data_IF_537392203273
#
_entry.id   IF_537392203273
#
_cell.length_a   1.000
_cell.length_b   1.000
_cell.length_c   1.000
_cell.angle_alpha   90.00
_cell.angle_beta   90.00
_cell.angle_gamma   90.00
#
_symmetry.space_group_name_H-M   'P 1'
#
loop_
_entity.id
_entity.type
_entity.pdbx_description
1 polymer ?
#
# COMPACT_ATOMS: atom_id res chain seq x y z
N UNK A 1 17.97 22.98 -28.47
CA UNK A 1 18.51 22.16 -28.17
C UNK A 1 17.65 21.58 -26.11
N UNK A 2 16.64 21.39 -26.82
CA UNK A 2 15.28 20.90 -25.67
C UNK A 2 14.93 19.53 -26.03
N UNK A 3 16.00 18.58 -25.41
CA UNK A 3 15.17 16.66 -25.49
C UNK A 3 14.26 17.15 -23.73
N UNK A 4 13.13 17.29 -24.38
CA UNK A 4 12.00 17.17 -23.40
C UNK A 4 12.45 15.49 -22.77
N UNK A 5 12.75 15.65 -21.21
CA UNK A 5 12.60 14.43 -20.44
C UNK A 5 11.64 13.95 -20.37
N UNK A 6 11.66 12.59 -20.81
CA UNK A 6 10.39 11.81 -20.97
C UNK A 6 10.60 10.69 -20.06
N UNK A 7 9.99 10.60 -19.00
CA UNK A 7 9.90 9.75 -17.84
C UNK A 7 10.23 8.03 -18.66
N UNK A 8 12.08 7.62 -18.84
CA UNK A 8 11.62 5.69 -19.65
C UNK A 8 11.76 5.28 -18.42
N UNK A 9 10.97 4.64 -17.74
CA UNK A 9 10.94 3.65 -16.47
C UNK A 9 11.50 2.41 -17.42
N UNK A 10 12.00 1.81 -16.93
CA UNK A 10 12.34 0.34 -17.14
C UNK A 10 10.97 -0.74 -16.67
N UNK A 11 10.74 -1.43 -17.92
CA UNK A 11 10.33 -2.53 -18.00
C UNK A 11 9.82 -3.41 -16.76
N UNK A 12 10.82 -3.38 -15.50
CA UNK A 12 10.71 -3.93 -14.33
C UNK A 12 9.83 -2.95 -13.48
N UNK A 13 10.12 -1.99 -13.52
CA UNK A 13 9.74 -0.66 -12.39
C UNK A 13 10.26 -1.19 -10.53
N UNK A 14 11.13 -1.69 -10.69
CA UNK A 14 11.52 -2.08 -9.74
C UNK A 14 12.73 -1.18 -8.63
N UNK A 15 13.08 0.03 -9.62
CA UNK A 15 13.98 1.16 -9.26
C UNK A 15 13.50 2.56 -9.82
N UNK A 16 12.28 2.75 -9.97
CA UNK A 16 11.55 3.65 -10.56
C UNK A 16 11.61 4.90 -10.07
N UNK A 17 11.99 4.66 -8.72
CA UNK A 17 12.33 6.18 -7.85
C UNK A 17 13.35 6.64 -8.40
N UNK A 18 14.37 5.56 -8.06
CA UNK A 18 15.24 6.35 -8.91
C UNK A 18 16.25 6.69 -9.83
N UNK A 19 14.85 6.15 -10.80
CA UNK A 19 15.04 6.83 -12.44
C UNK A 19 14.02 7.84 -12.40
N UNK A 20 13.58 8.53 -11.87
CA UNK A 20 13.12 9.76 -11.58
C UNK A 20 13.77 10.98 -11.73
N UNK A 21 13.07 11.81 -12.19
CA UNK A 21 13.92 13.25 -13.14
C UNK A 21 13.92 14.00 -11.92
N UNK A 22 15.41 15.11 -11.35
CA UNK A 22 15.72 15.63 -10.84
C UNK A 22 14.09 16.31 -10.49
N UNK A 23 13.67 17.07 -11.51
CA UNK A 23 12.35 18.16 -11.27
C UNK A 23 11.48 17.22 -10.06
N UNK A 24 10.85 16.07 -9.95
CA UNK A 24 10.25 15.59 -8.83
C UNK A 24 11.02 15.00 -7.46
N UNK A 25 12.62 15.00 -6.92
CA UNK A 25 13.03 15.30 -6.17
C UNK A 25 13.05 16.00 -4.62
N UNK A 26 12.37 17.09 -5.07
CA UNK A 26 11.71 18.07 -4.27
C UNK A 26 10.15 18.25 -4.16
N UNK A 27 9.60 17.37 -4.67
CA UNK A 27 8.37 17.26 -4.85
C UNK A 27 7.87 16.42 -3.44
N UNK A 28 6.84 16.80 -2.89
CA UNK A 28 6.29 15.83 -1.59
C UNK A 28 5.96 14.50 -1.78
N UNK A 29 5.98 13.49 -1.21
CA UNK A 29 5.98 12.19 -1.49
C UNK A 29 4.60 12.32 -2.07
N UNK A 30 3.41 12.53 -1.02
CA UNK A 30 2.28 12.60 -1.52
C UNK A 30 1.27 13.32 -2.48
N UNK A 31 2.67 14.22 -3.62
CA UNK A 31 2.08 14.95 -4.25
C UNK A 31 2.98 14.12 -5.60
N UNK A 32 3.12 13.10 -5.24
CA UNK A 32 3.38 12.22 -6.52
C UNK A 32 2.01 10.65 -6.46
N UNK A 33 1.78 10.50 -7.86
CA UNK A 33 1.27 9.46 -8.43
C UNK A 33 1.83 7.96 -7.60
N UNK A 34 1.40 7.32 -6.68
CA UNK A 34 2.16 6.28 -6.33
C UNK A 34 2.03 5.03 -6.57
N UNK A 35 1.69 3.93 -7.28
CA UNK A 35 1.28 2.50 -7.02
C UNK A 35 1.46 1.97 -5.98
N UNK A 36 0.13 1.12 -5.56
CA UNK A 36 -0.18 0.43 -4.37
C UNK A 36 -1.05 -0.86 -4.80
N UNK A 37 -1.34 -1.96 -3.77
CA UNK A 37 -1.74 -2.82 -3.61
C UNK A 37 -2.38 -2.67 -2.52
N UNK A 38 -3.50 -3.77 -2.70
CA UNK A 38 -4.85 -3.59 -1.54
C UNK A 38 -4.18 -5.34 -0.76
N UNK A 39 -4.50 -5.47 0.40
CA UNK A 39 -4.73 -6.75 1.20
C UNK A 39 -3.11 -7.63 1.35
N UNK A 40 -2.02 -7.09 0.86
CA UNK A 40 -0.34 -7.44 0.04
C UNK A 40 -0.93 -8.97 1.05
N UNK A 41 -0.61 -8.66 1.85
CA UNK A 41 -0.14 -9.52 3.65
C UNK A 41 -1.40 -10.43 3.62
N UNK A 42 -2.47 -10.60 3.31
CA UNK A 42 -3.78 -11.05 3.11
C UNK A 42 -3.97 -12.88 2.13
N UNK A 43 -2.70 -12.81 1.10
CA UNK A 43 -3.18 -13.31 -0.07
C UNK A 43 -2.08 -14.47 0.61
N UNK A 44 -0.60 -14.26 1.39
CA UNK A 44 0.13 -14.97 2.27
C UNK A 44 -0.59 -15.73 3.06
N UNK A 45 -1.80 -16.22 2.77
CA UNK A 45 -2.66 -17.32 3.60
C UNK A 45 -2.84 -18.50 2.61
N UNK A 46 -1.60 -18.97 2.02
CA UNK A 46 -1.67 -20.48 1.57
C UNK A 46 -1.16 -21.19 3.11
N UNK A 47 -2.30 -22.87 2.94
CA UNK A 47 -2.83 -23.30 3.87
C UNK A 47 -1.38 -24.57 4.14
N UNK A 48 -0.14 -23.63 4.07
CA UNK A 48 0.97 -24.53 4.32
C UNK A 48 2.52 -23.96 4.90
N UNK A 49 2.12 -22.82 5.39
CA UNK A 49 2.87 -22.05 5.94
C UNK A 49 3.17 -22.71 7.67
N UNK A 50 5.08 -23.09 7.56
CA UNK A 50 5.47 -23.84 9.11
C UNK A 50 5.72 -23.46 10.12
N UNK A 51 5.08 -21.88 10.23
CA UNK A 51 5.45 -20.73 11.39
C UNK A 51 4.21 -21.50 12.66
N UNK A 52 4.84 -22.23 13.44
CA UNK A 52 4.34 -22.84 14.51
C UNK A 52 5.48 -23.47 15.22
N UNK A 53 6.54 -23.28 15.38
CA UNK A 53 8.13 -23.82 15.79
C UNK A 53 8.41 -23.27 17.17
N UNK A 54 8.43 -21.50 16.97
CA UNK A 54 8.83 -20.89 17.94
C UNK A 54 7.68 -19.99 19.03
N UNK A 55 6.60 -20.71 19.15
CA UNK A 55 5.44 -20.24 20.07
C UNK A 55 5.68 -20.42 21.79
N UNK A 56 5.42 -19.33 22.76
CA UNK A 56 5.13 -19.87 23.70
C UNK A 56 4.63 -21.02 24.65
N UNK A 57 4.90 -21.55 25.72
CA UNK A 57 4.21 -23.06 26.09
C UNK A 57 2.79 -22.61 26.34
N UNK A 58 2.19 -21.05 26.58
CA UNK A 58 0.88 -20.19 26.44
C UNK A 58 0.14 -20.73 25.07
N UNK A 59 0.80 -19.97 23.97
CA UNK A 59 -0.34 -20.29 22.92
C UNK A 59 -0.55 -22.03 22.44
N UNK A 60 0.61 -22.67 22.71
CA UNK A 60 0.50 -24.24 22.22
C UNK A 60 -0.87 -24.57 23.47
N UNK A 61 -1.03 -24.25 24.35
CA UNK A 61 -2.77 -24.56 25.30
C UNK A 61 -3.57 -24.21 24.74
N UNK A 62 -3.36 -22.85 24.09
CA UNK A 62 -4.78 -22.17 23.75
C UNK A 62 -4.79 -22.25 22.35
N UNK A 63 -4.26 -23.35 21.36
CA UNK A 63 -4.19 -23.44 20.59
C UNK A 63 -5.11 -25.02 20.36
N UNK A 64 -5.08 -25.67 21.41
CA UNK A 64 -5.62 -27.00 21.66
C UNK A 64 -7.08 -26.63 22.17
N UNK A 65 -7.15 -25.23 22.73
CA UNK A 65 -8.63 -25.20 23.63
C UNK A 65 -9.42 -24.41 22.51
N UNK A 66 -8.65 -23.43 21.65
CA UNK A 66 -9.72 -22.52 20.49
C UNK A 66 -9.48 -22.57 19.27
N UNK A 67 -8.67 -23.14 18.68
CA UNK A 67 -7.88 -23.63 17.41
C UNK A 67 -8.62 -23.02 16.30
N UNK A 68 -9.86 -23.14 16.26
CA UNK A 68 -10.08 -22.12 14.84
C UNK A 68 -10.25 -20.52 14.83
N UNK A 69 -10.22 -20.15 16.65
CA UNK A 69 -9.78 -18.49 16.80
C UNK A 69 -8.23 -18.38 17.02
N UNK A 70 -7.54 -19.24 17.63
CA UNK A 70 -6.16 -18.69 17.63
C UNK A 70 -5.14 -18.67 16.21
N UNK A 71 -5.72 -19.99 15.48
CA UNK A 71 -4.76 -20.37 14.71
C UNK A 71 -4.64 -19.49 13.28
N UNK A 72 -6.21 -18.87 13.23
CA UNK A 72 -6.01 -17.29 12.08
C UNK A 72 -5.35 -16.70 12.58
N UNK A 73 -5.59 -16.26 13.51
CA UNK A 73 -4.78 -14.78 14.34
C UNK A 73 -2.89 -15.19 14.21
N UNK A 74 -2.40 -16.02 14.55
CA UNK A 74 -0.94 -16.69 14.82
C UNK A 74 -0.41 -16.51 13.40
N UNK A 75 -0.92 -17.36 12.56
CA UNK A 75 -1.06 -17.51 11.25
C UNK A 75 -0.58 -16.05 10.88
N UNK A 76 -2.21 -14.87 10.62
CA UNK A 76 -1.88 -13.79 10.03
C UNK A 76 -0.53 -13.32 10.65
N UNK A 77 -0.38 -12.68 11.68
CA UNK A 77 0.46 -12.29 12.05
C UNK A 77 2.07 -12.68 12.42
N UNK A 78 2.50 -14.29 12.20
CA UNK A 78 3.63 -14.71 11.11
C UNK A 78 3.97 -13.83 9.96
N UNK A 79 3.19 -14.40 8.97
CA UNK A 79 3.23 -13.67 7.83
C UNK A 79 3.11 -12.35 7.79
N UNK A 80 2.87 -12.15 8.31
CA UNK A 80 3.40 -10.23 8.79
C UNK A 80 4.22 -9.95 8.66
N UNK A 81 4.91 -10.68 9.74
CA UNK A 81 6.33 -10.50 10.19
C UNK A 81 7.20 -11.15 9.23
N UNK A 82 7.09 -11.83 7.85
CA UNK A 82 7.97 -12.88 7.22
C UNK A 82 7.94 -11.25 5.94
N UNK A 83 6.68 -11.18 5.76
CA UNK A 83 6.77 -10.13 4.40
C UNK A 83 6.96 -9.20 4.74
N UNK A 84 7.38 -8.35 6.16
CA UNK A 84 7.84 -7.15 6.38
C UNK A 84 9.63 -7.34 6.12
N UNK A 85 9.84 -8.04 6.77
CA UNK A 85 11.28 -8.78 6.92
C UNK A 85 11.74 -9.09 5.35
N UNK A 86 10.78 -9.54 4.47
CA UNK A 86 10.83 -9.53 2.65
C UNK A 86 10.94 -8.02 2.00
N UNK A 87 10.68 -7.09 2.47
CA UNK A 87 10.51 -5.90 2.10
C UNK A 87 11.69 -5.54 2.54
N UNK A 88 12.46 -5.58 3.76
CA UNK A 88 13.13 -4.97 4.50
C UNK A 88 14.77 -5.40 3.72
N UNK A 89 14.08 -6.37 3.22
CA UNK A 89 15.51 -7.58 2.63
C UNK A 89 15.78 -6.71 1.25
N UNK A 90 14.65 -6.56 0.54
CA UNK A 90 14.46 -5.90 -0.83
C UNK A 90 15.05 -4.06 -0.71
N UNK A 91 14.60 -3.68 0.49
CA UNK A 91 15.22 -2.39 0.67
C UNK A 91 16.79 -2.40 0.80
N UNK A 92 17.62 -3.66 1.21
CA UNK A 92 18.78 -3.50 1.06
C UNK A 92 19.71 -3.29 -0.29
N UNK A 93 18.71 -3.94 -1.29
CA UNK A 93 19.70 -3.91 -2.61
C UNK A 93 18.88 -2.69 -3.62
N UNK A 94 17.87 -2.00 -2.91
CA UNK A 94 17.17 -1.32 -3.64
C UNK A 94 17.10 0.44 -3.00
N UNK A 95 18.67 0.72 -2.58
CA UNK A 95 18.78 1.83 -1.36
C UNK A 95 18.02 3.51 -1.73
N UNK A 96 17.36 3.13 -3.19
CA UNK A 96 16.75 4.58 -3.19
C UNK A 96 14.91 4.73 -3.79
N UNK A 97 14.12 3.43 -3.10
CA UNK A 97 13.15 3.11 -3.31
C UNK A 97 12.38 3.52 -2.35
N UNK A 98 11.52 4.32 -2.01
CA UNK A 98 10.67 4.51 -0.69
C UNK A 98 9.53 3.50 -0.59
N UNK A 99 9.16 3.02 0.30
CA UNK A 99 7.81 2.01 0.69
C UNK A 99 6.72 2.76 1.56
N UNK A 100 5.61 2.29 1.35
CA UNK A 100 4.48 3.01 2.07
C UNK A 100 3.99 1.93 2.73
N UNK A 101 3.90 1.58 4.12
CA UNK A 101 3.10 0.21 4.71
C UNK A 101 2.33 0.89 5.57
N UNK A 102 1.03 0.72 5.22
CA UNK A 102 0.32 0.90 6.05
C UNK A 102 -0.29 -0.24 6.87
N UNK A 103 -0.07 -0.15 7.96
CA UNK A 103 -1.07 -1.27 9.06
C UNK A 103 -2.45 -0.56 9.65
N UNK A 104 -3.34 -1.62 9.64
CA UNK A 104 -4.47 -1.42 10.06
C UNK A 104 -5.78 -2.21 10.44
N UNK A 105 -6.34 -2.21 11.04
CA UNK A 105 -7.56 -3.61 10.93
C UNK A 105 -6.66 -4.84 12.14
N UNK A 106 -6.67 -4.24 13.29
CA UNK A 106 -5.51 -4.18 14.04
C UNK A 106 -6.66 -6.02 15.09
N UNK A 107 -7.44 -6.60 14.85
CA UNK A 107 -8.57 -7.45 15.27
C UNK A 107 -7.86 -8.25 16.68
N UNK A 108 -8.57 -7.83 17.47
CA UNK A 108 -8.48 -8.21 18.79
C UNK A 108 -7.00 -8.09 19.32
N UNK A 109 -5.96 -7.61 19.29
CA UNK A 109 -4.86 -6.91 19.91
C UNK A 109 -5.10 -5.71 20.64
N UNK A 110 -4.42 -6.26 21.51
CA UNK A 110 -4.39 -5.56 23.18
C UNK A 110 -3.01 -5.12 22.98
N UNK A 111 -2.99 -3.68 23.93
CA UNK A 111 -1.68 -2.68 23.92
C UNK A 111 -0.51 -3.43 23.85
N UNK A 112 -0.50 -4.50 24.67
CA UNK A 112 1.22 -5.66 25.06
C UNK A 112 1.32 -5.46 23.53
N UNK A 113 0.79 -6.52 22.49
CA UNK A 113 0.61 -6.89 21.36
C UNK A 113 1.08 -5.76 20.03
N UNK A 114 0.49 -4.57 20.95
CA UNK A 114 0.53 -3.37 19.79
C UNK A 114 2.13 -2.84 20.11
N UNK A 115 2.62 -2.67 21.03
CA UNK A 115 3.89 -2.60 21.90
C UNK A 115 4.97 -3.68 20.99
N UNK A 116 4.53 -4.70 20.98
CA UNK A 116 5.54 -5.66 20.38
C UNK A 116 5.95 -5.85 18.78
N UNK A 117 4.50 -5.37 18.03
CA UNK A 117 4.46 -5.21 16.86
C UNK A 117 5.12 -3.96 16.67
N UNK A 118 4.76 -3.05 17.07
CA UNK A 118 6.00 -1.56 16.71
C UNK A 118 7.24 -1.42 17.30
N UNK A 119 7.26 -2.55 17.85
CA UNK A 119 9.14 -2.85 18.40
C UNK A 119 9.71 -3.69 16.87
N UNK A 120 9.21 -5.21 16.96
CA UNK A 120 9.19 -5.36 15.44
C UNK A 120 9.18 -4.57 14.11
N UNK A 121 8.52 -3.67 14.17
CA UNK A 121 8.60 -2.58 13.18
C UNK A 121 9.86 -1.83 13.30
N UNK A 122 9.91 -1.04 14.07
CA UNK A 122 11.78 -0.65 14.22
C UNK A 122 12.66 -1.03 14.01
N UNK A 123 12.70 -2.07 15.01
CA UNK A 123 13.66 -3.33 14.78
C UNK A 123 14.31 -3.52 13.43
N UNK A 124 13.15 -3.95 12.70
CA UNK A 124 13.05 -4.43 11.47
C UNK A 124 13.43 -3.19 10.39
N UNK A 125 13.23 -2.42 10.30
CA UNK A 125 13.56 -1.19 9.29
C UNK A 125 14.23 -0.46 9.87
N UNK A 126 14.92 -0.21 11.08
CA UNK A 126 15.97 0.77 11.83
C UNK A 126 16.04 1.91 11.58
N UNK A 127 16.84 2.22 11.18
CA UNK A 127 17.45 3.63 10.38
C UNK A 127 16.57 3.78 8.74
N UNK A 128 16.10 3.06 8.41
CA UNK A 128 15.02 3.03 7.30
C UNK A 128 13.72 3.76 7.50
N UNK A 129 13.85 3.97 8.55
CA UNK A 129 12.33 5.36 8.97
C UNK A 129 11.92 6.22 8.90
N UNK A 130 11.28 6.90 7.30
CA UNK A 130 11.16 8.28 7.89
C UNK A 130 10.21 8.91 9.07
N UNK A 131 10.80 9.52 9.25
CA UNK A 131 10.26 10.36 10.83
C UNK A 131 9.09 10.93 10.80
N UNK A 132 7.97 11.20 11.28
CA UNK A 132 6.46 11.72 11.25
C UNK A 132 6.39 12.50 10.91
N UNK A 133 7.51 13.84 11.53
CA UNK A 133 7.68 15.57 11.73
C UNK A 133 8.47 15.89 10.08
N UNK A 134 8.79 14.82 9.19
CA UNK A 134 9.29 15.08 8.20
C UNK A 134 8.83 14.77 7.10
N UNK A 135 8.67 16.40 6.14
CA UNK A 135 7.89 16.15 5.01
C UNK A 135 8.84 15.17 4.03
N UNK A 136 8.80 13.66 3.65
CA UNK A 136 9.59 13.20 2.64
C UNK A 136 9.00 13.84 1.09
N UNK A 137 10.47 13.55 0.90
CA UNK A 137 10.60 13.93 -0.77
C UNK A 137 11.93 13.00 -1.11
N UNK A 138 11.82 12.58 -1.98
CA UNK A 138 12.82 11.75 -2.61
C UNK A 138 14.48 12.07 -2.40
N UNK A 139 14.78 13.34 -2.79
CA UNK A 139 15.90 13.86 -1.82
C UNK A 139 15.85 13.60 -0.52
N UNK A 140 15.02 14.33 -0.10
CA UNK A 140 15.02 14.02 2.12
C UNK A 140 15.17 12.66 2.44
N UNK A 141 15.16 11.84 1.62
CA UNK A 141 14.48 10.56 1.92
C UNK A 141 16.04 9.99 1.86
N UNK A 142 16.86 9.73 0.38
CA UNK A 142 18.09 9.39 0.09
C UNK A 142 18.80 10.05 1.28
N UNK A 143 18.85 11.43 1.56
CA UNK A 143 19.91 12.24 2.04
C UNK A 143 20.30 11.56 3.36
N UNK A 144 19.20 11.23 3.66
CA UNK A 144 18.89 10.40 5.26
C UNK A 144 18.80 9.18 4.99
N UNK A 145 19.22 8.87 3.87
CA UNK A 145 18.84 7.01 3.72
C UNK A 145 17.49 6.33 4.69
N UNK A 146 16.32 7.19 4.30
CA UNK A 146 14.72 6.83 4.96
C UNK A 146 14.35 6.13 3.75
N UNK A 147 13.44 5.10 3.96
CA UNK A 147 13.33 4.13 2.69
C UNK A 147 11.82 3.47 2.82
N UNK A 148 11.35 3.85 4.40
CA UNK A 148 10.13 3.40 4.95
C UNK A 148 9.00 4.36 5.36
N UNK A 149 8.12 4.66 4.88
CA UNK A 149 6.56 5.28 5.85
C UNK A 149 5.83 4.54 6.63
N UNK A 150 6.13 4.38 8.05
CA UNK A 150 4.96 3.63 8.55
C UNK A 150 3.52 4.05 9.02
N UNK A 151 2.66 4.27 8.37
CA UNK A 151 1.26 4.38 8.78
C UNK A 151 0.78 3.25 9.79
N UNK A 152 -0.16 3.88 10.93
CA UNK A 152 -0.04 2.59 12.08
C UNK A 152 -2.06 3.24 12.31
N UNK A 153 -2.60 2.71 12.30
CA UNK A 153 -4.18 3.19 12.68
C UNK A 153 -4.48 2.52 13.47
N UNK A 154 -3.98 2.79 14.83
CA UNK A 154 -4.47 2.74 16.23
C UNK A 154 -3.60 3.56 17.17
N UNK A 155 -4.04 4.00 18.38
CA UNK A 155 -3.85 5.11 19.29
C UNK A 155 -2.44 4.77 19.81
N UNK A 156 -2.27 2.85 20.20
CA UNK A 156 -1.01 2.83 20.66
C UNK A 156 0.39 3.58 19.88
N UNK A 157 -0.42 3.72 18.61
CA UNK A 157 1.35 4.47 17.95
C UNK A 157 1.56 5.83 18.77
N UNK A 158 0.80 6.61 19.66
CA UNK A 158 0.92 8.06 19.76
C UNK A 158 2.45 8.06 20.87
N UNK A 159 3.18 8.90 20.35
CA UNK A 159 4.41 9.01 21.22
C UNK A 159 5.59 8.30 20.22
N UNK A 160 5.32 7.75 19.37
CA UNK A 160 6.40 6.85 18.18
C UNK A 160 6.67 7.94 17.34
N UNK A 161 7.68 8.72 16.97
CA UNK A 161 8.16 9.41 15.71
C UNK A 161 8.05 8.52 14.87
N UNK A 162 8.83 7.65 15.05
CA UNK A 162 8.96 6.15 13.61
C UNK A 162 7.40 6.45 13.03
N UNK A 163 6.57 6.56 13.72
CA UNK A 163 4.86 5.93 13.52
C UNK A 163 4.45 7.37 12.79
N UNK A 164 3.58 7.28 11.63
CA UNK A 164 2.82 7.83 10.98
C UNK A 164 1.37 7.81 10.87
N UNK A 165 0.71 8.98 11.12
CA UNK A 165 -0.94 8.54 11.17
C UNK A 165 -1.50 7.10 10.28
N UNK A 166 -2.64 7.74 10.33
CA UNK A 166 -3.17 6.78 9.42
C UNK A 166 -3.12 7.06 8.00
N UNK A 167 -2.62 6.42 7.07
CA UNK A 167 -2.72 6.66 5.86
C UNK A 167 -4.77 6.14 5.37
N UNK A 168 -5.06 7.17 5.07
CA UNK A 168 -6.37 7.06 4.81
C UNK A 168 -6.98 6.27 3.26
N UNK A 169 -7.97 5.42 3.31
CA UNK A 169 -8.20 4.32 2.59
C UNK A 169 -9.29 4.85 2.00
N UNK A 170 -9.37 4.84 0.86
CA UNK A 170 -11.47 5.17 0.07
C UNK A 170 -11.39 4.11 -0.83
N UNK A 171 -12.48 3.62 0.15
CA UNK A 171 -12.79 1.84 -0.63
C UNK A 171 -14.14 2.19 -0.95
N UNK A 172 -15.20 2.17 -2.00
CA UNK A 172 -15.95 2.19 -2.37
C UNK A 172 -16.86 1.04 -1.54
N UNK A 173 -16.12 -0.22 -1.45
CA UNK A 173 -16.64 -1.65 -0.88
C UNK A 173 -17.61 -2.10 -1.75
N UNK A 174 -17.64 -2.37 -3.12
CA UNK A 174 -18.90 -2.99 -4.03
C UNK A 174 -18.50 -3.76 -5.11
N UNK A 175 -18.97 -4.55 -5.88
CA UNK A 175 -18.79 -5.53 -6.73
C UNK A 175 -18.75 -4.66 -8.38
N UNK A 176 -19.54 -3.24 -8.26
CA UNK A 176 -19.40 -2.87 -9.28
C UNK A 176 -18.91 -1.44 -9.38
N UNK A 177 -17.51 -1.80 -10.72
CA UNK A 177 -16.65 -0.59 -11.22
C UNK A 177 -17.29 0.41 -11.56
N UNK A 178 -18.24 0.98 -11.77
CA UNK A 178 -19.02 2.51 -11.96
C UNK A 178 -19.27 2.54 -10.71
N UNK A 179 -19.70 2.29 -9.32
CA UNK A 179 -20.00 2.83 -8.52
C UNK A 179 -18.62 3.18 -7.48
N UNK A 180 -17.67 1.86 -7.82
CA UNK A 180 -16.03 2.57 -7.46
C UNK A 180 -15.59 3.88 -8.25
N UNK A 181 -15.54 3.87 -9.12
CA UNK A 181 -15.88 5.56 -9.93
C UNK A 181 -16.30 6.74 -9.19
N UNK A 182 -18.04 6.37 -9.41
CA UNK A 182 -18.55 7.46 -8.44
C UNK A 182 -18.07 8.03 -7.41
N UNK A 183 -17.57 6.77 -6.72
CA UNK A 183 -17.36 7.02 -5.19
C UNK A 183 -16.50 8.07 -4.93
N UNK A 184 -14.88 7.39 -5.88
CA UNK A 184 -13.80 7.77 -6.24
C UNK A 184 -13.60 9.75 -6.34
N UNK A 185 -14.89 9.83 -7.52
CA UNK A 185 -15.07 10.88 -7.75
C UNK A 185 -15.87 12.04 -7.04
N UNK A 186 -16.62 11.32 -5.90
CA UNK A 186 -17.38 12.22 -4.56
C UNK A 186 -16.43 12.55 -3.97
N UNK A 187 -15.05 11.30 -3.46
CA UNK A 187 -13.91 11.78 -2.63
C UNK A 187 -13.16 12.85 -3.34
N UNK A 188 -13.10 12.93 -4.14
CA UNK A 188 -12.04 14.23 -4.95
C UNK A 188 -12.29 15.30 -4.93
N UNK A 189 -14.14 15.15 -5.27
CA UNK A 189 -14.88 16.27 -5.16
C UNK A 189 -14.59 17.11 -3.47
N UNK A 190 -14.73 16.52 -2.43
CA UNK A 190 -14.41 16.63 -1.41
C UNK A 190 -13.34 17.15 -0.87
N UNK A 191 -12.12 16.81 -1.53
CA UNK A 191 -10.94 17.29 -1.73
C UNK A 191 -9.76 16.14 -0.95
N UNK A 192 -8.98 16.13 -1.43
CA UNK A 192 -7.69 15.57 -0.99
C UNK A 192 -7.04 15.62 0.19
N UNK A 193 -7.04 14.56 1.44
CA UNK A 193 -5.96 15.05 2.84
C UNK A 193 -4.50 15.75 2.23
N UNK A 194 -4.27 16.27 3.50
CA UNK A 194 -2.55 17.11 3.37
C UNK A 194 -1.56 16.02 4.26
N UNK A 195 -2.10 14.88 3.92
CA UNK A 195 -0.98 13.83 4.15
C UNK A 195 -1.10 12.43 3.13
N UNK A 196 -0.50 11.19 3.63
CA UNK A 196 -0.71 10.11 1.99
C UNK A 196 -1.72 9.56 2.52
N UNK A 197 -2.99 9.56 1.34
CA UNK A 197 -3.92 8.76 1.21
C UNK A 197 -3.93 7.64 -0.11
N UNK A 198 -4.70 6.64 -0.18
CA UNK A 198 -4.76 5.84 -0.84
C UNK A 198 -5.95 5.71 -1.95
N UNK A 199 -6.74 5.48 -3.64
CA UNK A 199 -7.74 5.32 -3.81
C UNK A 199 -7.69 4.13 -4.42
N UNK A 200 -8.28 3.12 -3.55
CA UNK A 200 -8.96 1.43 -3.92
C UNK A 200 -9.78 1.91 -5.29
N UNK A 201 -9.14 0.94 -5.82
CA UNK A 201 -9.96 0.17 -7.25
C UNK A 201 -10.71 -1.24 -6.81
N UNK A 202 -10.53 -1.47 -5.93
CA UNK A 202 -11.06 -2.66 -5.16
C UNK A 202 -11.98 -3.43 -5.26
N UNK A 203 -12.43 -4.29 -6.17
CA UNK A 203 -14.27 -5.29 -5.76
C UNK A 203 -14.41 -5.94 -5.01
N UNK A 204 -15.23 -5.76 -4.66
CA UNK A 204 -15.83 -6.69 -3.05
C UNK A 204 -17.04 -7.43 -3.60
N UNK A 205 -16.86 -8.83 -3.45
CA UNK A 205 -17.72 -9.89 -3.64
C UNK A 205 -19.22 -9.56 -2.49
N UNK A 206 -20.47 -8.81 -2.89
CA UNK A 206 -21.52 -8.66 -2.39
C UNK A 206 -22.45 -9.98 -2.09
N UNK A 207 -22.74 -10.10 -0.66
CA UNK A 207 -24.07 -11.24 -0.98
C UNK A 207 -24.62 -11.76 -2.37
N UNK A 208 -25.33 -10.51 -2.69
CA UNK A 208 -25.98 -10.81 -3.86
C UNK A 208 -25.44 -11.10 -5.03
N UNK A 209 -24.16 -11.07 -5.29
CA UNK A 209 -23.55 -11.20 -6.79
C UNK A 209 -22.66 -12.41 -6.18
N UNK A 210 -22.69 -13.13 -5.04
CA UNK A 210 -22.03 -14.38 -4.30
C UNK A 210 -23.31 -15.33 -4.87
N UNK A 211 -24.22 -15.27 -5.09
CA UNK A 211 -26.21 -15.85 -4.82
C UNK A 211 -26.05 -15.82 -6.03
N UNK A 212 -25.86 -14.59 -7.23
CA UNK A 212 -26.17 -14.45 -8.59
C UNK A 212 -25.28 -15.60 -9.51
N UNK A 213 -23.86 -15.33 -9.00
CA UNK A 213 -22.53 -15.49 -9.89
C UNK A 213 -21.96 -17.00 -9.07
N UNK A 214 -22.72 -18.57 -8.37
CA UNK A 214 -21.86 -19.05 -7.55
C UNK A 214 -20.43 -19.78 -8.44
N UNK A 215 -20.33 -19.32 -9.77
CA UNK A 215 -19.32 -19.98 -10.40
C UNK A 215 -17.84 -19.13 -10.87
N UNK A 216 -18.00 -17.99 -10.67
CA UNK A 216 -17.20 -16.75 -10.65
C UNK A 216 -16.18 -16.09 -9.48
N UNK A 217 -15.44 -15.78 -9.95
CA UNK A 217 -14.02 -15.52 -8.91
C UNK A 217 -13.80 -14.48 -9.01
N UNK A 218 -13.78 -13.23 -7.68
CA UNK A 218 -12.64 -11.86 -7.50
C UNK A 218 -12.30 -11.75 -9.25
N UNK A 219 -11.23 -12.51 -9.10
CA UNK A 219 -9.97 -12.33 -10.65
C UNK A 219 -10.63 -12.25 -11.42
N UNK A 220 -12.09 -12.93 -11.92
CA UNK A 220 -12.79 -12.61 -13.29
C UNK A 220 -13.82 -11.83 -13.38
N UNK A 221 -14.30 -10.88 -12.11
CA UNK A 221 -14.86 -9.90 -12.02
C UNK A 221 -13.70 -8.52 -12.30
N UNK A 222 -13.09 -8.39 -11.82
CA UNK A 222 -11.52 -7.45 -12.03
C UNK A 222 -11.02 -7.50 -13.08
N UNK A 223 -10.78 -8.42 -14.21
CA UNK A 223 -10.30 -9.08 -15.48
C UNK A 223 -11.41 -8.25 -16.34
N UNK A 224 -12.79 -8.43 -15.70
CA UNK A 224 -13.99 -7.75 -17.00
C UNK A 224 -13.74 -6.44 -16.57
N UNK A 225 -13.41 -5.97 -15.39
CA UNK A 225 -13.48 -4.26 -15.15
C UNK A 225 -12.23 -3.34 -15.32
N UNK A 226 -11.45 -4.22 -15.46
CA UNK A 226 -10.08 -3.50 -15.33
C UNK A 226 -9.86 -2.54 -16.92
N UNK A 227 -10.44 -2.62 -17.55
CA UNK A 227 -10.20 -1.46 -19.10
C UNK A 227 -11.15 0.13 -18.44
N UNK A 228 -12.40 -0.51 -17.73
CA UNK A 228 -13.03 0.55 -17.00
C UNK A 228 -11.84 1.49 -16.63
N UNK A 229 -11.44 0.74 -15.00
CA UNK A 229 -10.57 0.99 -14.25
C UNK A 229 -9.31 1.53 -14.33
N UNK A 230 -8.71 1.21 -14.96
CA UNK A 230 -7.31 1.95 -15.85
C UNK A 230 -7.79 3.11 -16.42
N UNK A 231 -8.80 2.83 -17.79
CA UNK A 231 -9.53 3.93 -18.21
C UNK A 231 -9.61 5.59 -17.45
N UNK A 232 -10.23 5.16 -16.41
CA UNK A 232 -10.33 6.10 -14.71
C UNK A 232 -8.73 6.45 -14.67
N UNK A 233 -8.53 5.54 -14.35
CA UNK A 233 -6.56 5.79 -13.89
C UNK A 233 -5.46 6.90 -14.86
N UNK A 234 -5.60 6.45 -15.88
CA UNK A 234 -5.40 7.88 -17.01
C UNK A 234 -5.64 8.88 -17.21
N UNK A 235 -7.01 9.17 -16.74
CA UNK A 235 -7.34 10.67 -16.39
C UNK A 235 -7.24 11.30 -15.44
N UNK A 236 -6.42 10.35 -14.33
CA UNK A 236 -6.44 11.25 -12.65
C UNK A 236 -4.82 11.82 -12.98
N UNK A 237 -4.65 12.75 -12.14
CA UNK A 237 -3.25 13.78 -12.14
C UNK A 237 -3.10 13.76 -10.57
N UNK A 238 -1.60 13.34 -10.31
CA UNK A 238 -0.96 13.88 -8.74
C UNK A 238 -0.82 15.42 -8.66
N UNK A 239 -0.37 15.92 -7.50
CA UNK A 239 -0.22 17.13 -7.32
C UNK A 239 -1.04 17.60 -6.27
N UNK A 240 -0.37 18.88 -5.41
CA UNK A 240 -1.19 19.80 -4.67
C UNK A 240 -2.89 19.85 -4.69
N UNK A 241 -3.18 19.89 -6.02
CA UNK A 241 -4.65 20.35 -6.38
C UNK A 241 -5.55 19.31 -5.60
N UNK A 242 -6.48 20.27 -4.97
CA UNK A 242 -7.69 19.28 -4.18
C UNK A 242 -8.17 18.01 -4.72
N UNK A 243 -8.22 18.05 -6.00
CA UNK A 243 -8.49 16.69 -7.14
C UNK A 243 -7.63 15.88 -6.91
N UNK A 244 -6.18 16.08 -6.88
CA UNK A 244 -5.16 15.52 -7.71
C UNK A 244 -5.16 13.71 -6.22
N UNK A 245 -4.61 13.14 -6.91
CA UNK A 245 -4.42 11.90 -5.92
C UNK A 245 -3.15 11.66 -5.78
N UNK A 246 -2.66 10.65 -4.76
CA UNK A 246 -1.55 10.01 -4.49
C UNK A 246 -1.44 8.61 -4.85
N UNK A 247 -1.67 8.01 -3.43
CA UNK A 247 -1.67 5.90 -3.73
C UNK A 247 -3.31 5.75 -4.56
N UNK A 248 -2.95 5.25 -5.40
CA UNK A 248 -3.55 4.79 -6.31
C UNK A 248 -3.08 2.94 -6.02
N UNK A 249 -4.44 2.45 -5.24
CA UNK A 249 -4.46 0.78 -5.25
C UNK A 249 -5.12 -0.38 -5.95
N UNK A 250 -4.94 -1.62 -6.39
CA UNK A 250 -5.93 -2.62 -7.14
C UNK A 250 -4.84 -3.97 -6.38
N UNK A 251 -6.12 -5.10 -6.48
CA UNK A 251 -6.17 -6.57 -6.11
C UNK A 251 -4.96 -7.22 -7.23
N UNK A 252 -5.29 -6.52 -8.05
CA UNK A 252 -3.91 -7.78 -8.79
C UNK A 252 -2.84 -6.78 -9.80
N UNK A 253 -2.18 -6.15 -9.20
CA UNK A 253 -1.19 -5.58 -9.71
C UNK A 253 0.02 -6.24 -10.38
N UNK A 254 0.13 -7.27 -10.55
CA UNK A 254 1.15 -8.19 -11.12
C UNK A 254 -0.23 -9.48 -12.52
N UNK A 255 -1.10 -9.54 -12.37
CA UNK A 255 -1.70 -9.91 -13.21
C UNK A 255 -1.74 -9.68 -14.89
N UNK A 256 -1.65 -8.22 -15.12
CA UNK A 256 -1.54 -7.74 -16.52
C UNK A 256 -0.19 -7.43 -16.63
N UNK A 257 1.17 -7.44 -16.84
CA UNK A 257 2.19 -7.12 -17.74
C UNK A 257 2.30 -5.81 -16.95
N UNK A 258 2.75 -5.43 -16.27
CA UNK A 258 2.84 -4.34 -15.16
C UNK A 258 2.27 -3.16 -15.37
N UNK A 259 1.16 -3.03 -16.44
CA UNK A 259 0.61 -2.24 -17.05
C UNK A 259 -0.37 -1.27 -15.56
N UNK A 260 -0.91 -1.72 -15.16
CA UNK A 260 -1.04 -0.70 -13.75
C UNK A 260 0.02 0.08 -13.31
N UNK A 261 1.24 -0.64 -13.02
CA UNK A 261 2.16 0.25 -12.08
C UNK A 261 2.82 1.00 -13.10
N UNK A 262 2.98 0.97 -14.18
CA UNK A 262 3.55 1.63 -15.50
C UNK A 262 2.49 2.74 -15.88
N UNK A 263 1.31 2.95 -15.69
CA UNK A 263 0.55 4.06 -16.24
C UNK A 263 0.36 4.77 -14.77
N UNK A 264 0.36 3.89 -13.80
CA UNK A 264 0.54 5.36 -11.79
C UNK A 264 1.65 5.81 -12.37
N UNK A 265 2.86 5.54 -12.27
CA UNK A 265 3.79 5.93 -12.67
C UNK A 265 4.09 7.16 -13.44
N UNK A 266 3.58 6.58 -14.80
CA UNK A 266 3.51 7.56 -15.90
C UNK A 266 2.67 8.60 -15.57
N UNK A 267 1.33 8.44 -14.36
CA UNK A 267 1.12 10.00 -14.40
C UNK A 267 2.13 10.59 -13.82
N UNK A 268 2.65 10.85 -13.18
CA UNK A 268 3.67 12.07 -12.64
C UNK A 268 4.47 12.75 -14.18
N UNK A 269 4.55 12.16 -15.13
CA UNK A 269 4.78 13.01 -15.95
C UNK A 269 3.79 14.03 -16.68
N UNK A 270 2.25 14.52 -15.85
CA UNK A 270 1.49 15.62 -16.05
C UNK A 270 2.16 16.75 -15.28
N UNK A 271 3.15 16.42 -14.10
CA UNK A 271 3.44 17.67 -13.23
C UNK A 271 4.18 18.72 -14.03
N UNK A 272 5.28 18.28 -14.93
CA UNK A 272 6.23 18.43 -15.78
C UNK A 272 5.34 19.87 -16.82
N UNK A 273 3.77 19.22 -17.29
CA UNK A 273 3.29 20.30 -18.10
C UNK A 273 2.62 20.92 -17.62
N UNK A 274 2.55 21.27 -16.25
CA UNK A 274 1.80 22.43 -15.20
C UNK A 274 2.92 23.24 -14.62
N UNK A 275 3.95 23.20 -14.62
CA UNK A 275 5.21 24.19 -14.32
C UNK A 275 5.90 25.33 -15.63
#
# INVERSE_FOLDING_TARGET
MEDAERLCISSCCSDWMSEMPFAFWDTPLWNLAIPGSHDTMTYCLDERSSVVQSSPRVLRVLDTVLPCIVRPCIIKWATTQEALTEVAHWLDQHTKEVVIIALSAFDGMNLDQHKDLIQFLICTFDNKICPNHIIPSLRQCWKHNYQVILSYDDSAASGYEELWPQCEYWWANTSDPSHVISYLEERKAEGRPGQFFAAGLNLTEDAKYILSHPCQSLQSMTLSSYGLLLNWVKQQCPGPGKSCLNIICTDFVGAFSNEFTQLVIGLNQTLLKET
#
